data_IF_360230325645
#
_entry.id   IF_360230325645
#
_cell.length_a   1.000
_cell.length_b   1.000
_cell.length_c   1.000
_cell.angle_alpha   90.00
_cell.angle_beta   90.00
_cell.angle_gamma   90.00
#
_symmetry.space_group_name_H-M   'P 1'
#
loop_
_entity.id
_entity.type
_entity.pdbx_description
1 polymer ?
#
# COMPACT_ATOMS: atom_id res chain seq x y z
N UNK A 1 6.77 -2.81 -27.50
CA UNK A 1 6.92 -1.24 -27.15
C UNK A 1 7.67 -1.84 -25.96
N UNK A 2 8.67 -1.10 -25.86
CA UNK A 2 9.56 -1.35 -24.77
C UNK A 2 9.00 -0.72 -23.58
N UNK A 3 9.26 -1.77 -22.42
CA UNK A 3 8.85 -1.33 -21.05
C UNK A 3 8.76 0.41 -20.61
N UNK A 4 10.11 1.19 -20.67
CA UNK A 4 10.16 2.44 -20.65
C UNK A 4 9.63 3.32 -21.30
N UNK A 5 9.28 3.06 -22.62
CA UNK A 5 7.58 3.55 -23.09
C UNK A 5 6.33 3.57 -22.78
N UNK A 6 6.26 2.19 -21.93
CA UNK A 6 4.92 1.92 -21.48
C UNK A 6 4.99 2.56 -19.99
N UNK A 7 5.82 2.86 -19.07
CA UNK A 7 6.27 3.34 -17.92
C UNK A 7 6.30 4.80 -17.91
N UNK A 8 6.78 5.56 -18.91
CA UNK A 8 6.46 6.88 -19.03
C UNK A 8 5.50 7.59 -19.47
N UNK A 9 4.46 6.47 -20.41
CA UNK A 9 2.90 6.64 -20.65
C UNK A 9 2.24 6.26 -19.07
N UNK A 10 2.33 5.80 -18.33
CA UNK A 10 1.95 4.99 -16.83
C UNK A 10 2.03 6.30 -16.10
N UNK A 11 3.30 7.01 -16.09
CA UNK A 11 3.72 7.70 -15.00
C UNK A 11 3.24 9.17 -15.10
N UNK A 12 3.19 9.82 -16.80
CA UNK A 12 2.33 10.85 -17.32
C UNK A 12 0.81 10.86 -16.69
N UNK A 13 0.21 10.03 -16.80
CA UNK A 13 -0.96 9.30 -16.11
C UNK A 13 -0.94 10.23 -14.44
N UNK A 14 -0.50 9.48 -13.84
CA UNK A 14 0.22 9.65 -12.13
C UNK A 14 0.16 10.75 -12.53
N UNK A 15 1.28 11.81 -13.47
CA UNK A 15 1.30 13.11 -12.70
C UNK A 15 0.19 13.78 -13.18
N UNK A 16 -1.01 13.40 -13.95
CA UNK A 16 -2.23 14.20 -14.22
C UNK A 16 -3.41 13.93 -13.64
N UNK A 17 -3.36 12.67 -12.45
CA UNK A 17 -4.26 12.41 -11.99
C UNK A 17 -3.40 11.18 -11.09
N UNK A 18 -2.76 11.78 -9.89
CA UNK A 18 -2.59 10.53 -8.58
C UNK A 18 -2.90 10.30 -8.21
N UNK A 19 -2.34 8.97 -8.09
CA UNK A 19 -3.14 7.71 -7.60
C UNK A 19 -4.15 8.13 -6.07
N UNK A 20 -3.29 8.77 -5.33
CA UNK A 20 -4.15 9.09 -3.97
C UNK A 20 -5.50 9.75 -4.46
N UNK A 21 -5.79 10.32 -5.95
CA UNK A 21 -7.37 11.05 -5.96
C UNK A 21 -7.81 9.84 -6.07
N UNK A 22 -7.91 8.74 -6.73
CA UNK A 22 -8.68 7.43 -7.15
C UNK A 22 -8.67 6.32 -5.86
N UNK A 23 -7.80 6.30 -4.97
CA UNK A 23 -7.69 5.94 -3.43
C UNK A 23 -6.48 6.49 -2.31
N UNK A 24 -7.40 6.98 -1.65
CA UNK A 24 -6.71 7.39 -0.81
C UNK A 24 -5.66 6.72 0.02
N UNK A 25 -5.70 5.53 0.12
CA UNK A 25 -4.42 4.29 0.30
C UNK A 25 -3.44 4.10 -0.04
N UNK A 26 -2.98 4.94 -1.49
CA UNK A 26 -1.89 4.24 -1.82
C UNK A 26 -1.91 6.31 -1.89
N UNK A 27 -0.38 6.30 -1.09
CA UNK A 27 0.07 7.59 -0.61
C UNK A 27 0.92 8.22 -1.57
N UNK A 28 1.25 7.20 -2.34
CA UNK A 28 2.96 7.75 -3.40
C UNK A 28 2.96 6.37 -4.23
N UNK A 29 3.05 6.44 -5.61
CA UNK A 29 4.04 5.57 -6.88
C UNK A 29 4.36 6.27 -7.07
N UNK A 30 5.85 6.19 -7.25
CA UNK A 30 6.92 7.19 -8.46
C UNK A 30 8.26 6.48 -8.27
N UNK A 31 8.93 6.56 -9.43
CA UNK A 31 10.17 5.82 -9.61
C UNK A 31 10.79 5.85 -8.32
N UNK A 32 12.14 5.24 -8.29
CA UNK A 32 13.17 6.09 -6.68
C UNK A 32 14.40 6.60 -7.34
N UNK A 33 14.35 6.39 -8.59
CA UNK A 33 15.49 7.64 -9.52
C UNK A 33 14.90 8.36 -10.79
N UNK A 34 15.59 9.30 -10.95
CA UNK A 34 15.21 9.98 -12.05
C UNK A 34 15.97 9.47 -13.31
N UNK A 35 17.23 8.34 -13.35
CA UNK A 35 18.00 8.05 -14.17
C UNK A 35 17.28 6.41 -14.68
N UNK A 36 16.32 5.95 -14.05
CA UNK A 36 15.87 4.45 -14.24
C UNK A 36 14.18 4.48 -14.10
N UNK A 37 13.06 4.28 -14.93
CA UNK A 37 12.05 3.91 -14.92
C UNK A 37 11.74 2.58 -14.79
N UNK A 38 12.61 1.88 -14.58
CA UNK A 38 12.85 0.27 -14.21
C UNK A 38 12.52 -0.39 -12.15
N UNK A 39 12.72 1.03 -11.69
CA UNK A 39 12.64 0.77 -10.14
C UNK A 39 11.87 2.09 -9.99
N UNK A 40 10.53 1.65 -9.03
CA UNK A 40 9.86 2.17 -9.01
C UNK A 40 9.72 1.81 -6.87
N UNK A 41 8.90 2.81 -5.48
CA UNK A 41 8.35 2.67 -4.87
C UNK A 41 6.77 3.35 -4.42
N UNK A 42 6.52 2.21 -3.56
CA UNK A 42 4.87 3.00 -3.47
C UNK A 42 4.65 3.06 -2.17
N UNK A 43 4.04 3.77 -1.67
CA UNK A 43 3.90 3.82 -0.39
C UNK A 43 2.00 3.76 -0.19
N UNK A 44 1.65 2.89 0.79
CA UNK A 44 0.42 2.48 1.12
C UNK A 44 0.14 2.65 2.90
N UNK A 45 -1.14 3.15 3.17
CA UNK A 45 -1.59 3.38 4.36
C UNK A 45 -3.51 2.52 4.65
N UNK A 46 -3.24 2.49 5.63
CA UNK A 46 -4.55 2.22 6.21
C UNK A 46 -4.83 3.13 7.17
N UNK A 47 -5.38 4.31 7.18
CA UNK A 47 -5.63 5.46 8.00
C UNK A 47 -6.37 5.20 9.05
N UNK A 48 -7.68 4.77 8.81
CA UNK A 48 -8.75 4.65 9.62
C UNK A 48 -8.99 2.84 9.49
N UNK A 49 -9.85 3.06 11.15
CA UNK A 49 -10.26 1.30 11.35
C UNK A 49 -11.55 1.15 9.87
N UNK A 50 -12.06 1.91 9.14
CA UNK A 50 -12.98 1.91 8.11
C UNK A 50 -12.23 1.35 7.03
N UNK A 51 -10.94 1.22 6.82
CA UNK A 51 -10.10 0.88 6.02
C UNK A 51 -9.59 -0.23 6.00
N UNK A 52 -9.55 -0.74 7.21
CA UNK A 52 -8.79 -2.16 7.84
C UNK A 52 -9.18 -2.56 8.92
N UNK A 53 -10.00 -3.65 9.14
CA UNK A 53 -10.37 -3.77 10.83
C UNK A 53 -8.60 -4.13 11.55
N UNK A 54 -7.88 -4.51 10.64
CA UNK A 54 -6.63 -5.46 11.42
C UNK A 54 -5.43 -4.57 11.26
N UNK A 55 -5.24 -4.01 10.24
CA UNK A 55 -3.93 -2.70 9.67
C UNK A 55 -4.04 -1.59 9.59
N UNK A 56 -5.13 -0.39 10.46
CA UNK A 56 -5.53 0.23 10.67
C UNK A 56 -4.52 0.95 11.47
N UNK A 57 -4.13 2.43 10.85
CA UNK A 57 -2.84 3.22 11.24
C UNK A 57 -1.65 2.70 10.92
N UNK A 58 -1.61 1.55 10.19
CA UNK A 58 -0.49 1.43 9.52
C UNK A 58 0.19 2.20 8.41
N UNK A 59 1.50 2.20 7.83
CA UNK A 59 1.49 2.71 6.81
C UNK A 59 3.13 1.87 6.55
N UNK A 60 2.96 0.96 4.80
CA UNK A 60 4.42 0.42 4.42
C UNK A 60 4.55 1.00 3.08
N UNK A 61 5.83 1.05 2.65
CA UNK A 61 6.68 0.45 1.88
C UNK A 61 7.01 -0.60 1.00
N UNK A 62 6.83 -0.46 -0.27
CA UNK A 62 6.73 -1.36 -1.31
C UNK A 62 7.51 -1.17 -2.39
N UNK A 63 8.83 -1.87 -2.80
CA UNK A 63 9.59 -1.96 -3.35
C UNK A 63 8.56 -2.92 -4.95
N UNK A 64 9.50 -1.76 -6.16
CA UNK A 64 9.06 -2.33 -7.37
C UNK A 64 9.99 -2.52 -8.29
N UNK A 65 10.27 -3.80 -8.83
CA UNK A 65 11.37 -4.02 -9.59
C UNK A 65 10.52 -4.18 -11.21
N UNK A 66 10.48 -3.37 -12.18
CA UNK A 66 9.95 -3.59 -13.45
C UNK A 66 10.87 -3.98 -13.95
N UNK A 67 10.82 -5.44 -14.96
CA UNK A 67 11.76 -6.09 -16.04
C UNK A 67 11.96 -5.10 -17.10
N UNK A 68 12.47 -5.36 -17.95
CA UNK A 68 12.73 -5.08 -19.37
C UNK A 68 11.78 -5.29 -20.40
N UNK A 69 11.51 -6.32 -20.62
CA UNK A 69 10.47 -7.54 -21.02
C UNK A 69 9.18 -6.38 -20.11
N UNK A 70 8.73 -5.68 -19.52
CA UNK A 70 7.61 -5.64 -18.94
C UNK A 70 6.62 -4.33 -20.30
N UNK A 71 5.75 -4.68 -20.35
CA UNK A 71 4.73 -5.49 -19.84
C UNK A 71 4.21 -6.75 -20.43
N UNK A 72 5.32 -7.75 -20.83
CA UNK A 72 4.95 -8.85 -21.15
C UNK A 72 5.32 -9.74 -19.66
N UNK A 73 5.85 -9.70 -19.01
CA UNK A 73 6.15 -10.12 -17.60
C UNK A 73 5.77 -8.71 -16.90
N UNK A 74 5.68 -9.42 -15.56
CA UNK A 74 4.70 -8.54 -14.21
C UNK A 74 6.48 -7.81 -14.08
N UNK A 75 5.67 -6.56 -12.86
CA UNK A 75 6.98 -6.15 -12.05
C UNK A 75 7.06 -7.48 -10.98
N UNK A 76 8.04 -7.56 -10.36
CA UNK A 76 8.45 -7.86 -8.84
C UNK A 76 7.96 -6.66 -7.94
N UNK A 77 6.70 -7.01 -6.76
CA UNK A 77 6.78 -6.00 -5.35
C UNK A 77 6.91 -6.72 -4.60
N UNK A 78 7.73 -6.25 -3.32
CA UNK A 78 7.77 -6.53 -2.00
C UNK A 78 7.52 -5.79 -0.92
N UNK A 79 6.94 -5.79 0.01
CA UNK A 79 6.98 -5.36 1.39
C UNK A 79 8.22 -4.45 1.82
N UNK A 80 8.77 -3.82 1.54
CA UNK A 80 10.25 -3.34 2.17
C UNK A 80 9.86 -2.78 3.53
N UNK A 81 8.70 -2.32 4.13
CA UNK A 81 8.30 -2.39 5.77
C UNK A 81 7.83 -3.85 6.21
N UNK A 82 8.47 -4.28 7.44
CA UNK A 82 7.98 -5.21 8.09
C UNK A 82 6.68 -5.17 8.17
N UNK A 83 5.86 -6.94 7.73
CA UNK A 83 4.26 -6.96 7.67
C UNK A 83 4.01 -8.30 8.28
N UNK A 84 3.15 -8.53 9.27
CA UNK A 84 2.24 -9.81 9.60
C UNK A 84 1.27 -9.54 8.43
N UNK A 85 1.38 -10.84 7.97
CA UNK A 85 0.22 -11.15 6.80
C UNK A 85 -0.17 -12.45 6.72
N UNK A 86 -0.72 -13.50 6.49
CA UNK A 86 -1.29 -14.45 5.93
C UNK A 86 -0.52 -15.24 4.46
N UNK A 87 -0.41 -13.79 3.37
CA UNK A 87 0.00 -14.25 1.95
C UNK A 87 1.78 -13.29 1.84
N UNK A 88 2.37 -12.79 2.93
CA UNK A 88 3.22 -12.29 2.58
C UNK A 88 4.09 -12.66 3.56
N UNK A 89 5.68 -13.04 3.35
CA UNK A 89 6.63 -13.47 4.03
C UNK A 89 7.59 -12.82 4.36
N UNK A 90 6.87 -12.92 6.04
CA UNK A 90 7.82 -11.38 7.36
C UNK A 90 8.96 -11.31 7.07
N UNK A 91 9.63 -12.08 6.67
CA UNK A 91 11.57 -12.14 6.78
C UNK A 91 11.90 -11.31 4.83
N UNK A 92 11.44 -11.70 3.42
CA UNK A 92 11.79 -11.20 2.86
C UNK A 92 10.52 -10.21 1.74
N UNK A 93 8.91 -9.87 2.30
CA UNK A 93 8.38 -9.17 2.21
C UNK A 93 7.92 -9.41 0.80
N UNK A 94 8.33 -10.54 0.13
CA UNK A 94 7.23 -11.08 -1.13
C UNK A 94 5.87 -11.38 -0.51
N UNK A 95 5.46 -11.24 -1.76
CA UNK A 95 4.16 -11.21 -1.76
C UNK A 95 2.92 -12.27 -2.68
N UNK A 96 2.68 -13.43 -2.04
CA UNK A 96 1.77 -14.31 -2.75
C UNK A 96 0.35 -13.76 -3.41
N UNK A 97 0.39 -12.96 -4.36
CA UNK A 97 -0.55 -12.93 -5.69
C UNK A 97 -0.87 -13.04 -6.55
N UNK A 98 -2.28 -13.82 -7.23
CA UNK A 98 -1.43 -14.51 -8.45
C UNK A 98 -1.84 -13.59 -9.42
N UNK A 99 -2.54 -11.88 -9.28
CA UNK A 99 -1.52 -11.09 -10.54
C UNK A 99 -0.19 -10.74 -10.70
N UNK A 100 0.66 -11.02 -9.74
CA UNK A 100 2.16 -10.91 -9.89
C UNK A 100 2.73 -12.37 -10.15
N UNK A 101 1.88 -13.11 -10.77
CA UNK A 101 2.25 -14.88 -11.36
C UNK A 101 1.28 -15.56 -12.58
N UNK A 102 0.56 -16.10 -12.20
CA UNK A 102 -0.03 -16.50 -13.55
C UNK A 102 -0.95 -15.98 -13.95
N UNK A 103 -1.75 -15.23 -13.54
CA UNK A 103 -2.81 -14.47 -14.04
C UNK A 103 -2.48 -13.39 -14.44
N UNK A 104 -0.90 -12.92 -14.38
CA UNK A 104 -0.71 -11.36 -15.01
C UNK A 104 -1.62 -11.42 -16.42
N UNK A 105 -1.81 -10.22 -16.77
CA UNK A 105 -1.71 -9.52 -18.16
C UNK A 105 -1.08 -8.33 -18.48
N UNK A 106 -0.65 -8.25 -19.69
CA UNK A 106 -0.37 -6.33 -19.71
C UNK A 106 -1.36 -5.26 -20.04
N UNK A 107 -2.49 -6.14 -19.41
CA UNK A 107 -3.88 -5.03 -18.90
C UNK A 107 -3.60 -4.18 -17.67
N UNK A 108 -3.19 -4.90 -16.82
CA UNK A 108 -2.17 -4.44 -15.69
C UNK A 108 -1.35 -3.30 -15.77
N UNK A 109 -1.14 -2.54 -14.75
CA UNK A 109 -0.49 -1.55 -14.91
C UNK A 109 -0.20 -1.53 -13.25
N UNK A 110 1.20 -0.25 -13.12
CA UNK A 110 1.80 -0.43 -11.41
C UNK A 110 0.85 0.19 -10.19
N UNK A 111 -0.34 1.04 -10.95
CA UNK A 111 -1.46 1.50 -9.98
C UNK A 111 -2.50 0.44 -9.73
N UNK A 112 -2.67 -0.50 -10.54
CA UNK A 112 -3.97 -1.59 -10.79
C UNK A 112 -3.12 -2.44 -9.40
N UNK A 113 -1.75 -2.52 -9.73
CA UNK A 113 -1.06 -3.92 -8.80
C UNK A 113 -1.19 -3.71 -7.58
N UNK A 114 -0.94 -1.83 -7.31
CA UNK A 114 -0.90 -1.74 -5.89
C UNK A 114 -1.94 -1.70 -5.50
N UNK A 115 -3.00 -1.29 -6.14
CA UNK A 115 -4.66 -1.66 -5.72
C UNK A 115 -5.03 -2.80 -4.92
N UNK A 116 -4.73 -3.66 -5.90
CA UNK A 116 -4.63 -5.10 -5.75
C UNK A 116 -3.85 -5.81 -4.21
N UNK A 117 -2.87 -5.10 -4.15
CA UNK A 117 -2.31 -5.43 -2.54
C UNK A 117 -3.06 -4.59 -1.68
N UNK A 118 -3.67 -3.27 -1.50
CA UNK A 118 -4.41 -3.25 -0.71
C UNK A 118 -5.46 -3.43 -0.32
N UNK A 119 -6.40 -4.18 -1.45
CA UNK A 119 -7.26 -5.11 -1.49
C UNK A 119 -6.96 -6.42 -0.86
N UNK A 120 -5.46 -6.96 -1.22
CA UNK A 120 -5.02 -8.04 -0.65
C UNK A 120 -5.16 -8.21 1.11
N UNK A 121 -4.46 -7.29 1.49
CA UNK A 121 -4.47 -6.66 3.24
C UNK A 121 -5.66 -7.00 3.87
N UNK A 122 -6.68 -7.02 3.33
CA UNK A 122 -8.18 -6.44 3.81
C UNK A 122 -9.15 -8.22 3.66
N UNK A 123 -8.11 -8.64 2.40
CA UNK A 123 -9.18 -9.99 2.26
C UNK A 123 -7.74 -11.40 2.32
N UNK A 124 -7.25 -11.26 3.45
CA UNK A 124 -6.15 -12.44 3.51
C UNK A 124 -6.65 -13.57 2.40
N UNK A 125 -6.00 -14.73 2.16
CA UNK A 125 -6.46 -16.03 1.78
C UNK A 125 -5.53 -16.82 2.69
N UNK A 126 -6.01 -17.84 3.43
CA UNK A 126 -5.74 -18.03 4.56
C UNK A 126 -4.60 -19.49 3.83
N UNK A 127 -6.05 -20.36 2.94
CA UNK A 127 -5.78 -21.63 2.19
C UNK A 127 -4.29 -21.61 1.27
N UNK A 128 -3.73 -20.34 1.29
CA UNK A 128 -2.41 -20.61 0.59
C UNK A 128 -1.19 -19.86 0.90
N UNK A 129 -0.78 -20.04 2.33
CA UNK A 129 -0.37 -18.99 3.25
C UNK A 129 1.22 -18.65 2.41
N UNK A 130 2.06 -17.87 2.86
CA UNK A 130 3.46 -17.59 2.82
C UNK A 130 4.13 -18.17 4.23
N UNK A 131 2.94 -17.31 5.10
CA UNK A 131 3.09 -17.33 6.93
C UNK A 131 1.72 -17.95 7.29
N UNK A 132 2.57 -18.97 7.74
CA UNK A 132 1.63 -19.91 8.72
C UNK A 132 1.03 -19.58 9.69
N UNK A 133 1.81 -19.46 10.66
CA UNK A 133 1.23 -18.69 11.93
C UNK A 133 0.45 -17.63 11.89
N UNK A 134 0.57 -16.92 10.91
CA UNK A 134 -0.69 -15.35 10.90
C UNK A 134 -1.91 -16.04 10.10
N UNK A 135 -1.86 -17.25 8.54
CA UNK A 135 -2.87 -17.41 8.86
C UNK A 135 -3.62 -18.49 9.49
N UNK A 136 -2.90 -19.21 10.61
CA UNK A 136 -3.71 -19.72 11.33
C UNK A 136 -4.50 -18.79 12.09
N UNK A 137 -4.05 -17.73 12.94
CA UNK A 137 -4.52 -16.67 13.94
C UNK A 137 -5.84 -16.45 13.20
N UNK A 138 -5.70 -15.51 11.89
CA UNK A 138 -6.48 -15.06 10.97
C UNK A 138 -7.88 -16.30 10.90
N UNK A 139 -7.42 -17.73 10.55
CA UNK A 139 -8.59 -18.40 10.69
C UNK A 139 -9.19 -18.91 12.14
N UNK A 140 -8.23 -19.38 13.31
CA UNK A 140 -9.01 -19.47 14.64
C UNK A 140 -9.09 -18.45 15.46
N UNK A 141 -8.19 -17.38 15.47
CA UNK A 141 -8.62 -15.87 16.68
C UNK A 141 -8.30 -15.03 16.11
N UNK A 142 -8.99 -14.38 15.41
CA UNK A 142 -9.39 -12.56 14.72
C UNK A 142 -9.05 -11.76 15.59
N UNK A 143 -9.13 -12.16 17.14
CA UNK A 143 -8.75 -10.81 18.20
C UNK A 143 -7.22 -10.99 18.09
N UNK A 144 -6.49 -12.05 17.96
CA UNK A 144 -4.88 -12.12 18.47
C UNK A 144 -4.24 -12.25 17.31
N UNK A 145 -4.83 -12.14 16.12
CA UNK A 145 -4.58 -11.78 15.42
C UNK A 145 -4.58 -10.60 14.72
N UNK A 146 -5.57 -9.71 14.77
CA UNK A 146 -5.63 -8.46 15.20
C UNK A 146 -4.14 -7.71 16.07
N UNK A 147 -4.77 -8.34 17.26
CA UNK A 147 -3.54 -8.14 18.09
C UNK A 147 -2.34 -7.79 17.71
N UNK A 148 -1.98 -9.05 17.07
CA UNK A 148 -0.34 -9.35 16.86
C UNK A 148 0.08 -8.29 15.23
N UNK A 149 -0.76 -8.14 14.18
CA UNK A 149 -1.08 -6.76 13.62
C UNK A 149 -0.92 -6.09 14.14
N UNK A 150 -1.62 -5.15 15.44
CA UNK A 150 -1.39 -3.96 15.83
C UNK A 150 0.34 -4.15 16.42
N UNK A 151 0.70 -5.25 17.79
CA UNK A 151 1.46 -4.91 17.50
C UNK A 151 2.96 -5.13 16.84
N UNK A 152 2.82 -5.18 15.88
CA UNK A 152 3.41 -5.69 14.76
C UNK A 152 4.28 -3.64 14.43
N UNK A 153 3.02 -2.97 13.73
CA UNK A 153 2.64 -1.72 13.26
C UNK A 153 3.88 -0.78 14.81
N UNK A 154 2.75 -1.44 16.40
CA UNK A 154 3.69 -0.51 16.90
C UNK A 154 5.45 -0.52 17.18
N UNK A 155 5.57 -2.18 17.25
CA UNK A 155 7.06 -2.21 17.27
C UNK A 155 8.09 -2.02 16.63
N UNK A 156 7.86 -1.88 15.12
CA UNK A 156 8.20 -1.22 14.09
C UNK A 156 8.60 0.41 14.12
N UNK A 157 7.19 1.04 14.64
CA UNK A 157 6.61 2.38 14.40
C UNK A 157 6.10 2.76 12.78
N UNK A 158 5.92 1.59 11.97
CA UNK A 158 5.21 1.98 11.21
C UNK A 158 3.69 2.33 11.37
N UNK A 159 3.82 3.69 12.20
CA UNK A 159 2.57 4.53 12.06
C UNK A 159 1.82 5.61 10.63
N UNK A 160 0.91 5.33 10.09
CA UNK A 160 0.65 6.15 9.34
C UNK A 160 0.07 7.91 10.29
N UNK A 161 0.93 8.87 10.56
CA UNK A 161 1.26 10.19 10.67
C UNK A 161 0.00 10.80 9.65
N UNK A 162 -1.34 11.59 10.18
CA UNK A 162 -2.04 12.26 9.22
C UNK A 162 -1.15 13.84 9.49
N UNK A 163 -0.46 14.71 8.61
CA UNK A 163 0.36 15.67 8.98
C UNK A 163 -1.07 16.50 9.54
N UNK A 164 -1.07 16.50 10.63
CA UNK A 164 -1.82 17.98 11.50
C UNK A 164 -2.05 19.48 10.59
N UNK A 165 -0.91 19.68 9.75
CA UNK A 165 -0.94 20.62 8.78
C UNK A 165 -2.02 20.70 7.83
N UNK A 166 -2.52 19.47 7.36
CA UNK A 166 -3.59 18.92 6.53
C UNK A 166 -4.83 19.25 6.65
N UNK A 167 -4.98 18.73 8.48
CA UNK A 167 -6.06 18.51 8.91
C UNK A 167 -6.56 20.02 9.67
N UNK A 168 -5.88 20.76 9.66
CA UNK A 168 -6.64 22.12 10.13
C UNK A 168 -6.03 23.44 9.51
N UNK A 169 -6.67 23.81 8.36
CA UNK A 169 -6.89 25.00 7.91
C UNK A 169 -7.41 26.34 8.56
N UNK A 170 -6.65 26.82 9.23
CA UNK A 170 -7.14 27.50 10.24
C UNK A 170 -7.31 29.00 8.72
N UNK A 171 -8.70 29.63 9.37
CA UNK A 171 -8.67 30.80 8.35
C UNK A 171 -7.88 31.89 9.27
N UNK A 172 -6.94 32.63 8.84
CA UNK A 172 -6.14 33.78 9.43
C UNK A 172 -6.91 34.80 9.49
N UNK A 173 -8.21 35.13 9.04
CA UNK A 173 -9.11 36.25 9.45
C UNK A 173 -10.21 35.89 10.47
N UNK A 174 -10.89 34.49 10.64
CA UNK A 174 -11.66 34.16 11.12
C UNK A 174 -11.44 33.39 12.15
N UNK A 175 -10.11 33.12 12.39
CA UNK A 175 -10.03 32.10 13.15
C UNK A 175 -10.88 30.59 13.47
N UNK A 176 -11.45 30.49 12.17
CA UNK A 176 -12.43 29.04 12.14
C UNK A 176 -11.74 28.30 11.52
N UNK A 177 -11.81 26.73 11.53
CA UNK A 177 -11.46 25.73 10.85
C UNK A 177 -12.38 25.92 9.37
N UNK A 178 -11.76 25.71 8.60
CA UNK A 178 -11.70 25.50 6.90
C UNK A 178 -12.46 24.29 6.77
N UNK A 179 -11.51 23.04 7.13
CA UNK A 179 -12.60 21.89 7.43
C UNK A 179 -12.35 20.79 8.42
N UNK A 180 -12.98 20.33 8.67
CA UNK A 180 -12.85 19.17 10.04
C UNK A 180 -13.36 17.86 8.93
N UNK A 181 -12.42 17.06 8.84
CA UNK A 181 -12.91 15.34 7.87
C UNK A 181 -12.63 14.45 9.08
N UNK A 182 -12.25 14.83 10.30
CA UNK A 182 -12.49 13.60 11.30
C UNK A 182 -13.06 13.78 12.35
N UNK A 183 -14.12 14.54 12.72
CA UNK A 183 -14.80 14.69 13.71
C UNK A 183 -14.10 14.86 14.86
N UNK A 184 -12.73 15.12 15.19
CA UNK A 184 -12.19 15.46 16.40
C UNK A 184 -11.61 16.89 16.10
N UNK A 185 -11.89 17.29 17.34
CA UNK A 185 -11.89 18.49 18.01
C UNK A 185 -10.27 18.93 18.50
N UNK A 186 -9.50 19.71 17.71
CA UNK A 186 -7.88 20.16 17.87
C UNK A 186 -7.86 20.54 18.80
N UNK A 187 -7.82 20.47 20.48
CA UNK A 187 -7.27 20.61 21.47
C UNK A 187 -6.53 21.90 21.35
#
# INVERSE_FOLDING_TARGET
MSAEKRLIKEYSLYKKQPPHTNNHQIIQLSPTTDDSLLHWQATIAKPTIQDSPYYHGGIWKLNIDVPTTYPQQPPTIKFQTPIIHPNINSTTGEICLDVLKSQWSPAWNLESLVVAIVQLLDNPEPDSPLNIDAANLYRFDKVAFESLVQFEIWKVGNFYQLNLSTLCEMDKKTRSLVRDVSGVKCV
#
